data_IF_189222584675
#
_entry.id   IF_189222584675
#
_cell.length_a   1.000
_cell.length_b   1.000
_cell.length_c   1.000
_cell.angle_alpha   90.00
_cell.angle_beta   90.00
_cell.angle_gamma   90.00
#
_symmetry.space_group_name_H-M   'P 1'
#
loop_
_entity.id
_entity.type
_entity.pdbx_description
1 polymer ?
#
# COMPACT_ATOMS: atom_id res chain seq x y z
N UNK A 1 -22.74 13.07 16.27
CA UNK A 1 -20.63 12.54 16.18
C UNK A 1 -20.17 12.05 17.44
N UNK A 2 -19.63 10.87 17.41
CA UNK A 2 -18.99 10.32 18.92
C UNK A 2 -17.39 10.91 19.03
N UNK A 3 -17.20 11.66 19.64
CA UNK A 3 -16.30 12.88 19.94
C UNK A 3 -14.95 12.07 20.90
N UNK A 4 -14.32 12.17 19.77
CA UNK A 4 -13.10 12.14 20.54
C UNK A 4 -12.33 13.74 20.20
N UNK A 5 -12.51 14.29 19.05
CA UNK A 5 -12.37 15.51 18.02
C UNK A 5 -12.97 16.60 17.70
N UNK A 6 -14.16 16.46 18.34
CA UNK A 6 -15.23 17.32 17.34
C UNK A 6 -16.31 18.28 19.18
N UNK A 7 -16.58 19.32 18.49
CA UNK A 7 -16.98 20.29 19.45
C UNK A 7 -18.94 19.33 19.96
N UNK A 8 -18.78 18.37 20.00
CA UNK A 8 -20.37 17.49 20.18
C UNK A 8 -20.41 16.35 20.13
N UNK A 9 -21.57 15.98 21.48
CA UNK A 9 -21.66 14.62 21.11
C UNK A 9 -22.83 13.89 20.88
N UNK A 10 -23.34 13.19 19.53
CA UNK A 10 -24.81 12.27 19.78
C UNK A 10 -24.75 11.11 19.70
N UNK A 11 -25.14 10.39 21.13
CA UNK A 11 -25.56 9.27 21.59
C UNK A 11 -26.30 8.68 20.26
N UNK A 12 -26.85 8.72 19.52
CA UNK A 12 -27.93 7.87 18.85
C UNK A 12 -26.98 7.63 17.38
N UNK A 13 -25.57 7.80 17.31
CA UNK A 13 -24.82 7.45 16.27
C UNK A 13 -24.11 6.13 16.82
N UNK A 14 -24.12 5.74 17.71
CA UNK A 14 -23.30 4.66 18.58
C UNK A 14 -24.55 3.14 18.06
N UNK A 15 -25.57 3.34 17.34
CA UNK A 15 -26.68 2.26 17.74
C UNK A 15 -27.10 2.59 16.48
N UNK A 16 -27.18 3.41 15.70
CA UNK A 16 -27.70 4.02 14.33
C UNK A 16 -27.21 2.60 13.64
N UNK A 17 -28.19 2.19 13.11
CA UNK A 17 -27.90 0.90 11.87
C UNK A 17 -27.03 -0.58 12.46
N UNK A 18 -27.80 -0.61 13.99
CA UNK A 18 -27.19 -1.59 14.46
C UNK A 18 -27.95 -3.11 14.00
N UNK A 19 -27.51 -4.29 13.25
CA UNK A 19 -28.01 -5.08 13.22
C UNK A 19 -28.54 -4.96 11.29
N UNK A 20 -27.97 -3.75 11.01
CA UNK A 20 -28.62 -3.61 9.38
C UNK A 20 -27.58 -3.28 9.01
N UNK A 21 -26.87 -2.53 9.04
CA UNK A 21 -25.28 -2.55 8.81
C UNK A 21 -24.02 -2.87 9.81
N UNK A 22 -23.36 -3.56 8.95
CA UNK A 22 -21.95 -4.44 8.83
C UNK A 22 -20.88 -3.34 8.78
N UNK A 23 -19.96 -2.69 9.95
CA UNK A 23 -18.88 -2.03 9.67
C UNK A 23 -17.67 -3.02 8.91
N UNK A 24 -17.78 -4.06 9.57
CA UNK A 24 -17.08 -5.24 8.80
C UNK A 24 -16.93 -5.18 7.16
N UNK A 25 -17.87 -5.02 6.42
CA UNK A 25 -17.92 -5.42 5.26
C UNK A 25 -17.91 -3.34 4.66
N UNK A 26 -17.01 -3.13 5.25
CA UNK A 26 -16.77 -1.59 4.66
C UNK A 26 -15.23 -1.62 4.84
N UNK A 27 -14.36 -2.65 5.75
CA UNK A 27 -12.96 -2.63 5.62
C UNK A 27 -12.19 -2.49 4.73
N UNK A 28 -11.47 -2.21 4.59
CA UNK A 28 -10.40 -2.40 3.34
C UNK A 28 -9.37 -2.99 3.47
N UNK A 29 -8.87 -3.91 2.62
CA UNK A 29 -7.42 -4.38 2.76
C UNK A 29 -6.14 -3.59 2.64
N UNK A 30 -5.25 -3.49 3.36
CA UNK A 30 -3.70 -2.82 2.78
C UNK A 30 -2.88 -3.34 1.95
N UNK A 31 -2.49 -3.47 1.18
CA UNK A 31 -2.14 -4.01 -0.21
C UNK A 31 -0.29 -3.73 0.71
N UNK A 32 0.21 -2.99 0.74
CA UNK A 32 1.75 -2.62 1.55
C UNK A 32 1.45 -2.40 3.03
N UNK A 33 2.80 -2.77 3.41
CA UNK A 33 3.21 -2.22 4.95
C UNK A 33 3.24 -0.64 5.27
N UNK A 34 2.56 0.45 4.40
CA UNK A 34 2.73 1.76 4.41
C UNK A 34 2.01 2.43 4.80
N UNK A 35 1.71 3.93 4.88
CA UNK A 35 0.87 4.77 4.98
C UNK A 35 -0.08 4.88 3.68
N UNK A 36 -1.63 4.75 3.98
CA UNK A 36 -2.44 4.31 2.93
C UNK A 36 -2.33 4.91 1.85
N UNK A 37 -1.74 6.50 1.77
CA UNK A 37 -1.84 7.13 0.39
C UNK A 37 -0.50 7.01 -0.32
N UNK A 38 0.67 6.29 0.15
CA UNK A 38 1.47 5.76 -0.48
C UNK A 38 1.33 4.60 -1.29
N UNK A 39 0.41 3.80 -1.11
CA UNK A 39 0.13 2.36 -1.28
C UNK A 39 -0.20 2.59 -3.40
N UNK A 40 -0.72 3.73 -3.75
CA UNK A 40 -0.34 4.06 -5.55
C UNK A 40 0.55 4.08 -5.71
N UNK A 41 1.27 5.06 -5.45
CA UNK A 41 2.77 5.28 -5.57
C UNK A 41 3.22 3.70 -5.69
N UNK A 42 3.47 3.33 -4.95
CA UNK A 42 3.80 1.74 -4.96
C UNK A 42 3.91 1.24 -6.13
N UNK A 43 2.11 0.72 -5.87
CA UNK A 43 1.69 -0.07 -7.20
C UNK A 43 2.04 0.70 -8.43
N UNK A 44 2.20 1.68 -8.64
CA UNK A 44 2.22 2.62 -9.73
C UNK A 44 3.27 1.93 -10.30
N UNK A 45 4.90 2.02 -9.50
CA UNK A 45 5.83 2.00 -9.51
C UNK A 45 6.13 1.01 -9.96
N UNK A 46 5.56 -0.06 -9.28
CA UNK A 46 5.74 -1.81 -9.63
C UNK A 46 5.25 -2.13 -10.91
N UNK A 47 4.36 -1.39 -11.57
CA UNK A 47 3.40 -1.94 -12.48
C UNK A 47 4.38 -1.46 -14.06
N UNK A 48 4.65 -0.11 -14.15
CA UNK A 48 6.14 0.62 -14.55
C UNK A 48 6.76 0.12 -15.02
N UNK A 49 7.84 -0.51 -13.61
CA UNK A 49 8.79 -1.09 -13.97
C UNK A 49 8.82 -2.62 -14.57
N UNK A 50 7.34 -3.43 -14.63
CA UNK A 50 7.20 -4.52 -14.68
C UNK A 50 7.00 -4.82 -15.96
N UNK A 51 6.38 -3.46 -16.52
CA UNK A 51 5.59 -3.48 -18.24
C UNK A 51 6.69 -2.88 -18.79
N UNK A 52 7.87 -1.64 -18.66
CA UNK A 52 8.30 -1.53 -19.47
C UNK A 52 10.22 -1.95 -19.07
N UNK A 53 10.24 -2.59 -18.69
CA UNK A 53 11.80 -3.54 -17.81
C UNK A 53 12.66 -2.35 -17.26
N UNK A 54 11.74 -1.44 -16.58
CA UNK A 54 12.65 -0.17 -15.63
C UNK A 54 13.74 -0.75 -14.92
N UNK A 55 15.14 -0.69 -15.22
CA UNK A 55 16.15 -0.91 -14.78
C UNK A 55 16.58 0.22 -13.29
N UNK A 56 16.35 0.15 -11.79
CA UNK A 56 15.65 0.97 -10.87
C UNK A 56 17.90 2.01 -11.27
N UNK A 57 18.42 1.25 -11.85
CA UNK A 57 19.65 1.97 -11.63
C UNK A 57 19.73 2.89 -13.08
N UNK A 58 19.10 3.21 -14.22
CA UNK A 58 18.52 3.72 -15.29
C UNK A 58 17.72 4.75 -14.33
N UNK A 59 17.22 4.82 -13.85
CA UNK A 59 15.88 6.12 -13.45
C UNK A 59 16.79 7.35 -13.27
N UNK A 60 16.19 8.46 -13.96
CA UNK A 60 17.55 9.85 -13.90
C UNK A 60 16.25 10.46 -13.26
N UNK A 61 15.04 10.58 -12.65
CA UNK A 61 14.31 11.15 -11.59
C UNK A 61 12.39 10.36 -11.56
N UNK A 62 12.21 11.13 -10.80
CA UNK A 62 10.76 10.09 -10.49
C UNK A 62 10.24 11.40 -10.13
N UNK A 63 8.76 11.93 -10.17
CA UNK A 63 7.67 12.46 -9.99
C UNK A 63 6.68 12.10 -9.17
N UNK A 64 6.00 12.43 -7.79
CA UNK A 64 4.90 11.91 -7.88
C UNK A 64 3.87 12.75 -7.06
N UNK A 65 3.22 13.24 -7.94
CA UNK A 65 1.76 13.99 -7.83
C UNK A 65 0.61 13.96 -6.87
N UNK A 66 0.53 14.42 -5.30
CA UNK A 66 -0.75 13.90 -4.11
C UNK A 66 -1.39 14.83 -4.21
N UNK A 67 -2.39 14.52 -2.97
CA UNK A 67 -3.11 15.33 -1.90
C UNK A 67 -1.80 16.52 -1.28
N UNK A 68 -2.56 17.92 -1.22
CA UNK A 68 -1.49 18.82 -0.30
C UNK A 68 -1.12 18.35 1.30
N UNK A 69 -1.93 17.35 1.74
CA UNK A 69 -1.92 16.74 3.18
C UNK A 69 -0.47 15.87 3.06
N UNK A 70 -0.78 14.98 2.10
CA UNK A 70 1.10 13.85 2.35
C UNK A 70 1.79 14.67 1.38
N UNK A 71 2.06 15.43 0.73
CA UNK A 71 2.48 16.33 -0.43
C UNK A 71 3.56 16.96 0.88
N UNK A 72 2.78 17.95 1.66
CA UNK A 72 3.23 18.82 2.44
C UNK A 72 3.69 18.47 3.57
N UNK A 73 3.63 17.62 4.39
CA UNK A 73 3.73 16.95 5.31
C UNK A 73 4.99 15.74 5.38
N UNK A 74 5.68 16.10 4.66
CA UNK A 74 6.79 15.04 4.54
C UNK A 74 7.67 14.73 5.56
N UNK A 75 8.30 14.12 5.69
CA UNK A 75 9.99 14.09 6.25
C UNK A 75 10.89 14.38 5.19
N UNK A 76 11.77 15.30 5.92
CA UNK A 76 13.08 15.60 4.94
C UNK A 76 13.87 14.43 4.79
N UNK A 77 14.04 13.49 5.42
CA UNK A 77 14.66 12.17 5.32
C UNK A 77 14.16 10.78 5.73
N UNK A 78 14.28 9.63 5.20
CA UNK A 78 13.69 8.81 6.56
C UNK A 78 15.10 7.93 6.93
N UNK A 79 15.00 8.80 8.27
CA UNK A 79 16.18 8.24 9.05
C UNK A 79 16.29 6.56 9.75
N UNK A 80 14.80 5.80 9.77
CA UNK A 80 14.48 4.89 10.30
C UNK A 80 12.71 4.07 9.81
N UNK A 81 12.89 2.73 9.67
CA UNK A 81 12.02 1.93 9.36
C UNK A 81 10.68 2.44 9.25
N UNK A 82 10.28 3.15 10.05
CA UNK A 82 9.31 3.62 10.54
C UNK A 82 8.84 5.32 9.64
N UNK A 83 9.79 6.09 9.30
CA UNK A 83 9.84 7.07 8.14
C UNK A 83 10.08 6.88 7.24
N UNK A 84 10.44 5.91 6.79
CA UNK A 84 10.07 5.42 5.49
C UNK A 84 8.81 4.64 4.69
N UNK A 85 8.21 3.89 6.06
CA UNK A 85 6.56 3.87 5.78
C UNK A 85 5.83 4.78 5.50
N UNK A 86 6.07 6.41 5.66
CA UNK A 86 5.53 7.52 6.08
C UNK A 86 5.82 8.33 4.79
N UNK A 87 7.13 8.03 4.18
CA UNK A 87 7.76 8.56 3.05
C UNK A 87 7.89 8.33 1.47
N UNK A 88 6.88 9.02 0.67
CA UNK A 88 6.50 8.69 -0.56
C UNK A 88 7.97 8.21 -1.05
N UNK A 89 8.72 8.79 -1.71
CA UNK A 89 9.86 9.11 -2.17
C UNK A 89 10.48 7.51 -1.75
N UNK A 90 10.70 7.18 -0.70
CA UNK A 90 11.92 6.23 0.07
C UNK A 90 10.80 5.14 -0.38
N UNK A 91 9.57 5.09 -0.03
CA UNK A 91 8.56 3.92 -0.73
C UNK A 91 8.60 3.29 -1.97
N UNK A 92 8.33 4.42 -2.78
CA UNK A 92 8.80 4.29 -3.77
C UNK A 92 9.91 3.28 -4.54
N UNK A 93 10.88 3.93 -3.95
CA UNK A 93 12.52 3.52 -4.37
C UNK A 93 12.74 2.39 -3.71
N UNK A 94 11.86 1.72 -2.41
CA UNK A 94 12.10 0.33 -1.98
C UNK A 94 11.47 -0.71 -3.05
N UNK A 95 9.91 0.09 -3.50
CA UNK A 95 9.29 -0.59 -4.77
C UNK A 95 10.24 -1.02 -6.23
N UNK A 96 11.05 -0.41 -7.02
CA UNK A 96 11.27 -0.39 -7.46
C UNK A 96 12.59 -0.78 -7.42
N UNK A 97 13.27 -1.27 -6.30
CA UNK A 97 14.66 -1.65 -6.26
C UNK A 97 14.44 -3.05 -5.80
N UNK A 98 13.29 -3.52 -4.73
CA UNK A 98 13.34 -4.41 -4.77
C UNK A 98 11.64 -5.90 -5.10
N UNK A 99 11.01 -4.49 -5.83
CA UNK A 99 9.81 -5.44 -6.76
C UNK A 99 9.14 -5.80 -5.27
N UNK A 100 9.24 -5.64 -3.88
CA UNK A 100 8.09 -5.98 -3.29
C UNK A 100 8.21 -4.67 -1.84
N UNK A 101 7.17 -4.29 -1.37
CA UNK A 101 7.44 -3.68 0.12
C UNK A 101 6.67 -4.17 1.11
N UNK A 102 7.08 -5.07 2.02
CA UNK A 102 6.56 -5.50 2.98
C UNK A 102 7.69 -4.91 4.29
N UNK A 103 7.62 -5.21 6.15
CA UNK A 103 8.01 -4.82 6.59
C UNK A 103 9.20 -4.94 6.64
N UNK A 104 9.79 -6.49 6.26
CA UNK A 104 10.94 -6.40 5.93
C UNK A 104 11.80 -5.64 5.30
N UNK A 105 11.15 -5.02 3.90
CA UNK A 105 12.13 -4.40 2.50
C UNK A 105 12.25 -2.94 3.32
N UNK A 106 11.28 -2.76 4.33
CA UNK A 106 11.30 -1.13 5.03
C UNK A 106 12.79 -1.23 6.15
N UNK A 107 12.37 -2.54 6.70
CA UNK A 107 13.42 -2.51 7.93
C UNK A 107 15.25 -2.63 7.40
N UNK A 108 15.41 -3.79 6.32
CA UNK A 108 16.16 -3.60 5.67
C UNK A 108 16.71 -3.02 4.36
N UNK A 109 16.25 -2.22 3.83
CA UNK A 109 16.55 -1.21 2.50
C UNK A 109 16.82 0.02 2.68
N UNK A 110 15.64 0.79 4.02
CA UNK A 110 15.76 1.92 3.74
C UNK A 110 17.25 2.77 3.80
N UNK A 111 18.06 2.28 3.77
CA UNK A 111 19.32 2.28 4.25
C UNK A 111 20.04 2.47 3.35
N UNK A 112 19.78 1.74 2.31
CA UNK A 112 20.99 1.16 1.08
C UNK A 112 20.89 2.55 0.12
N UNK A 113 22.10 2.33 -0.61
CA UNK A 113 22.38 3.77 -1.16
C UNK A 113 21.43 3.95 -2.42
N UNK A 114 21.15 2.66 -3.09
CA UNK A 114 20.64 3.14 -4.37
C UNK A 114 19.00 3.44 -3.74
N UNK A 115 18.48 2.88 -2.98
CA UNK A 115 17.24 3.59 -2.27
C UNK A 115 17.83 5.10 -1.97
N UNK A 116 17.97 5.45 -0.99
CA UNK A 116 18.26 7.08 -0.64
C UNK A 116 18.90 8.12 -1.74
N UNK A 117 19.48 7.38 -3.08
CA UNK A 117 19.93 7.97 -4.04
C UNK A 117 18.49 8.18 -5.45
N UNK A 118 17.97 6.91 -5.29
CA UNK A 118 16.40 7.02 -5.89
C UNK A 118 15.36 7.88 -5.06
N UNK A 119 15.81 7.91 -3.70
CA UNK A 119 14.68 8.78 -2.94
C UNK A 119 15.12 10.63 -2.94
N UNK A 120 16.27 10.62 -3.34
CA UNK A 120 16.53 12.23 -3.45
C UNK A 120 16.72 12.58 -5.37
N UNK A 121 16.31 11.53 -6.28
CA UNK A 121 15.98 12.11 -7.43
C UNK A 121 14.30 11.60 -7.82
N UNK A 122 14.04 11.85 -6.22
CA UNK A 122 12.40 11.86 -6.56
C UNK A 122 11.64 13.05 -5.86
N UNK A 123 10.91 13.73 -6.88
CA UNK A 123 10.34 15.12 -6.73
C UNK A 123 8.92 14.95 -6.14
N UNK A 124 8.43 14.93 -5.02
CA UNK A 124 7.00 14.65 -4.86
C UNK A 124 6.13 16.49 -4.39
N UNK A 125 4.97 16.27 -4.93
CA UNK A 125 4.48 17.72 -5.19
C UNK A 125 3.26 17.48 -4.81
N UNK A 126 2.48 18.42 -4.83
CA UNK A 126 0.53 19.00 -4.24
C UNK A 126 0.36 19.02 -6.37
N UNK A 127 -0.06 18.23 -6.40
CA UNK A 127 -1.32 17.98 -8.18
C UNK A 127 -2.73 18.60 -7.69
N UNK A 128 -2.85 19.42 -8.39
CA UNK A 128 -4.24 20.60 -8.29
C UNK A 128 -5.18 19.83 -8.45
N UNK A 129 -5.00 18.60 -9.61
CA UNK A 129 -6.58 17.51 -9.84
C UNK A 129 -6.29 16.35 -8.90
N UNK A 130 -5.91 16.50 -8.59
CA UNK A 130 -5.70 15.48 -7.72
C UNK A 130 -6.16 16.11 -6.20
N UNK A 131 -6.05 16.90 -5.80
CA UNK A 131 -5.68 17.57 -4.30
C UNK A 131 -7.47 18.18 -4.45
N UNK A 132 -8.39 19.06 -5.87
CA UNK A 132 -9.45 19.01 -5.90
C UNK A 132 -10.32 17.87 -5.71
N UNK A 133 -10.43 16.83 -5.36
CA UNK A 133 -10.93 15.83 -4.98
C UNK A 133 -10.68 15.43 -3.90
N UNK A 134 -9.81 15.32 -3.44
CA UNK A 134 -9.56 14.94 -1.64
C UNK A 134 -10.13 15.81 -0.55
N UNK A 135 -10.72 15.06 0.22
CA UNK A 135 -10.81 13.78 0.65
C UNK A 135 -11.56 12.64 0.52
N UNK A 136 -12.45 13.23 -0.93
CA UNK A 136 -13.28 12.19 -1.24
C UNK A 136 -12.70 11.11 -2.33
N UNK A 137 -11.71 11.27 -3.12
CA UNK A 137 -11.01 10.49 -3.62
C UNK A 137 -9.63 10.69 -3.35
N UNK A 138 -8.89 9.57 -3.54
CA UNK A 138 -6.83 9.50 -3.20
C UNK A 138 -6.51 8.98 -4.49
N UNK A 139 -6.25 10.02 -5.33
CA UNK A 139 -5.48 10.22 -6.37
C UNK A 139 -3.80 9.85 -6.07
N UNK A 140 -3.41 9.47 -7.39
CA UNK A 140 -1.96 10.05 -7.51
C UNK A 140 -1.22 9.82 -9.20
N UNK A 141 -0.58 10.57 -9.36
CA UNK A 141 0.15 11.19 -10.83
C UNK A 141 1.53 10.17 -10.40
N UNK A 142 2.50 9.29 -11.21
CA UNK A 142 3.84 9.16 -11.29
C UNK A 142 4.41 8.92 -12.43
N UNK A 143 4.99 9.73 -12.52
CA UNK A 143 6.36 9.87 -13.67
C UNK A 143 7.41 9.09 -13.54
N UNK A 144 8.66 8.54 -14.12
CA UNK A 144 9.47 7.97 -14.10
C UNK A 144 10.33 8.24 -15.53
N UNK A 145 11.09 9.01 -15.14
CA UNK A 145 12.54 9.18 -16.32
C UNK A 145 13.23 8.19 -16.11
N UNK A 146 13.73 7.60 -17.56
CA UNK A 146 14.93 7.10 -17.64
C UNK A 146 16.20 7.66 -18.72
N UNK A 147 16.70 6.47 -18.95
CA UNK A 147 17.60 6.80 -20.29
C UNK A 147 16.83 6.09 -21.71
N UNK A 148 15.85 5.62 -21.35
CA UNK A 148 14.93 5.15 -22.52
C UNK A 148 14.12 5.98 -22.87
N UNK A 149 13.32 6.57 -21.77
CA UNK A 149 12.38 7.52 -21.79
C UNK A 149 11.34 7.75 -20.54
N UNK A 150 10.60 8.25 -20.76
CA UNK A 150 9.50 8.85 -19.36
C UNK A 150 8.38 8.02 -19.67
N UNK A 151 8.19 7.44 -18.29
CA UNK A 151 6.69 6.59 -18.37
C UNK A 151 5.84 7.34 -17.50
N UNK A 152 4.59 7.29 -17.72
CA UNK A 152 3.75 8.21 -16.68
C UNK A 152 2.61 6.92 -16.46
N UNK A 153 2.04 7.32 -15.24
CA UNK A 153 0.36 6.90 -14.95
C UNK A 153 -0.29 7.78 -13.91
N UNK A 154 -1.40 7.81 -14.03
CA UNK A 154 -2.08 9.09 -13.18
C UNK A 154 -3.25 8.34 -13.11
N UNK A 155 -4.12 8.21 -11.97
CA UNK A 155 -5.41 7.94 -11.08
C UNK A 155 -5.88 9.47 -10.82
N UNK A 156 -7.56 9.31 -10.74
CA UNK A 156 -7.98 10.24 -9.96
C UNK A 156 -8.52 9.64 -8.64
N UNK A 157 -8.71 8.30 -8.91
CA UNK A 157 -8.84 7.41 -7.51
C UNK A 157 -8.33 6.37 -7.10
N UNK A 158 -8.23 5.64 -6.23
CA UNK A 158 -7.08 4.30 -5.90
C UNK A 158 -8.59 2.99 -5.96
N UNK A 159 -7.84 2.20 -6.86
CA UNK A 159 -8.84 1.22 -7.45
C UNK A 159 -9.10 0.17 -6.30
N UNK A 160 -10.05 -0.57 -5.83
CA UNK A 160 -10.32 -1.28 -5.08
C UNK A 160 -8.88 -2.76 -5.24
N UNK A 161 -8.62 -3.21 -3.79
CA UNK A 161 -7.50 -4.27 -3.62
C UNK A 161 -8.62 -5.30 -4.42
N UNK A 162 -7.46 -5.99 -5.30
CA UNK A 162 -8.78 -7.28 -5.75
C UNK A 162 -8.57 -8.36 -4.79
N UNK A 163 -9.04 -9.67 -4.49
CA UNK A 163 -9.18 -10.73 -4.00
C UNK A 163 -7.66 -11.61 -4.59
N UNK A 164 -7.57 -11.66 -5.64
CA UNK A 164 -6.47 -12.29 -6.61
C UNK A 164 -4.99 -11.74 -5.92
N UNK A 165 -5.11 -10.57 -5.59
CA UNK A 165 -3.92 -9.48 -4.88
C UNK A 165 -3.81 -10.02 -3.43
N UNK A 166 -5.29 -10.14 -2.65
CA UNK A 166 -4.38 -10.76 -1.60
C UNK A 166 -4.47 -12.10 -0.78
N UNK A 167 -5.07 -12.89 -1.77
CA UNK A 167 -4.66 -14.41 -1.69
C UNK A 167 -2.87 -14.33 -2.60
N UNK A 168 -2.36 -13.75 -3.38
CA UNK A 168 -1.09 -13.50 -3.56
C UNK A 168 -0.68 -13.38 -2.73
N UNK A 169 -0.77 -11.91 -1.77
CA UNK A 169 0.35 -11.62 -0.77
C UNK A 169 0.04 -12.70 0.43
N UNK A 170 -1.27 -13.06 1.11
CA UNK A 170 -1.47 -14.16 1.62
C UNK A 170 -0.54 -15.29 1.73
N UNK A 171 -0.17 -15.96 0.20
CA UNK A 171 0.75 -16.95 -0.09
C UNK A 171 2.02 -16.87 0.41
N UNK A 172 2.24 -15.61 -0.50
CA UNK A 172 3.87 -14.63 -0.29
C UNK A 172 4.48 -14.55 1.23
N UNK A 173 3.57 -14.38 2.39
CA UNK A 173 3.93 -14.61 3.87
C UNK A 173 3.26 -16.03 4.02
N UNK A 174 2.42 -16.68 3.83
CA UNK A 174 2.50 -18.12 4.71
C UNK A 174 3.45 -19.36 4.46
N UNK A 175 4.07 -18.42 2.76
CA UNK A 175 4.89 -19.48 2.36
C UNK A 175 6.80 -19.43 3.13
N UNK A 176 6.29 -18.28 3.97
CA UNK A 176 7.82 -17.83 5.10
C UNK A 176 7.83 -18.63 6.09
N UNK A 177 6.60 -19.62 6.57
CA UNK A 177 6.33 -20.18 7.56
C UNK A 177 5.96 -21.66 7.66
N UNK A 178 4.98 -21.55 6.65
CA UNK A 178 4.57 -22.85 6.44
C UNK A 178 4.88 -23.91 4.54
N UNK A 179 4.79 -25.01 5.00
CA UNK A 179 5.43 -25.32 3.38
C UNK A 179 4.00 -25.15 2.46
N UNK A 180 4.34 -24.76 1.11
CA UNK A 180 3.58 -24.51 0.30
C UNK A 180 2.33 -25.24 0.07
N UNK A 181 2.22 -26.70 0.19
CA UNK A 181 0.68 -27.07 0.37
C UNK A 181 0.08 -27.09 1.28
N UNK A 182 0.58 -26.92 2.67
CA UNK A 182 -0.39 -26.09 3.73
C UNK A 182 -0.75 -24.72 3.70
N UNK A 183 -0.19 -23.88 3.27
CA UNK A 183 -0.52 -22.55 2.87
C UNK A 183 -1.74 -22.60 1.86
N UNK A 184 -1.64 -23.40 0.83
CA UNK A 184 -3.06 -23.80 -0.27
C UNK A 184 -3.95 -24.38 0.55
N UNK A 185 -3.78 -25.24 1.46
CA UNK A 185 -4.52 -26.04 1.79
C UNK A 185 -5.70 -25.08 2.91
N UNK A 186 -4.79 -24.14 3.79
CA UNK A 186 -5.31 -22.93 4.61
C UNK A 186 -6.10 -22.07 3.89
N UNK A 187 -5.48 -21.57 2.55
CA UNK A 187 -6.36 -20.46 1.74
C UNK A 187 -7.62 -21.34 0.81
N UNK A 188 -7.26 -21.96 0.67
CA UNK A 188 -8.75 -23.40 0.07
C UNK A 188 -9.60 -23.40 1.33
N UNK A 189 -9.18 -23.61 2.74
CA UNK A 189 -10.44 -23.57 3.95
C UNK A 189 -10.88 -22.36 4.01
N UNK A 190 -10.14 -21.58 4.04
CA UNK A 190 -10.61 -19.87 4.47
C UNK A 190 -11.77 -19.57 3.58
N UNK A 191 -11.77 -19.92 2.35
CA UNK A 191 -12.58 -19.63 1.22
C UNK A 191 -13.87 -20.11 1.35
N UNK A 192 -13.62 -21.41 1.95
CA UNK A 192 -15.68 -21.92 1.93
C UNK A 192 -15.68 -21.74 3.63
N UNK A 193 -15.00 -20.79 4.51
CA UNK A 193 -15.10 -20.97 5.88
C UNK A 193 -16.30 -20.89 6.48
N UNK A 194 -17.49 -20.34 5.92
CA UNK A 194 -18.74 -20.64 6.15
C UNK A 194 -19.48 -22.01 5.56
N UNK A 195 -18.90 -22.67 5.72
CA UNK A 195 -19.13 -24.28 5.02
C UNK A 195 -18.49 -25.22 5.88
N UNK A 196 -18.03 -24.77 6.39
CA UNK A 196 -17.08 -26.30 7.64
C UNK A 196 -17.65 -26.42 8.52
N UNK A 197 -18.01 -27.20 8.73
CA UNK A 197 -18.39 -28.05 9.76
C UNK A 197 -18.22 -27.52 11.56
N UNK A 198 -16.15 -27.36 11.47
CA UNK A 198 -15.68 -27.45 12.71
C UNK A 198 -14.34 -26.64 11.61
N UNK A 199 -14.13 -25.98 12.74
CA UNK A 199 -12.10 -25.77 12.62
C UNK A 199 -11.32 -26.42 12.63
N UNK A 200 -10.97 -27.72 13.19
CA UNK A 200 -10.25 -28.93 13.84
C UNK A 200 -9.00 -28.63 12.54
N UNK A 201 -9.33 -28.89 11.52
CA UNK A 201 -8.46 -29.07 10.64
C UNK A 201 -7.84 -28.08 10.18
N UNK A 202 -8.67 -26.41 10.42
CA UNK A 202 -8.06 -25.37 9.81
C UNK A 202 -6.63 -25.10 11.37
N UNK A 203 -7.19 -25.34 12.56
CA UNK A 203 -6.28 -24.57 13.34
C UNK A 203 -4.95 -25.75 13.08
N UNK A 204 -5.29 -26.78 13.00
CA UNK A 204 -4.05 -27.89 12.93
C UNK A 204 -3.29 -27.59 11.74
N UNK A 205 -3.45 -27.02 11.15
CA UNK A 205 -2.42 -26.06 10.02
C UNK A 205 -1.88 -24.97 10.68
N UNK A 206 -1.99 -24.29 11.79
CA UNK A 206 -1.64 -23.29 11.98
C UNK A 206 -1.13 -23.36 13.19
N UNK A 207 -0.77 -24.67 14.10
CA UNK A 207 0.07 -24.71 14.87
C UNK A 207 1.26 -25.16 14.69
#
# INVERSE_FOLDING_TARGET
MLATHTDGFEESRLVEGLGETYKLLECKFKPYACCHELCSPIRMALELKDKHGINPRDIKSIKIGLNHVTAENQLKEAETPLHAQNHPAVAVAIALTQGRVFMREFFECYSDPLVRELGRRTEVYTDPEIDRVFPTKIGTRLEITTSQGTFELFEEDKPPVSFDFVKEKFMSFATELLPEESAKEVLGLVERLENLQDLERLTSLLS
#
